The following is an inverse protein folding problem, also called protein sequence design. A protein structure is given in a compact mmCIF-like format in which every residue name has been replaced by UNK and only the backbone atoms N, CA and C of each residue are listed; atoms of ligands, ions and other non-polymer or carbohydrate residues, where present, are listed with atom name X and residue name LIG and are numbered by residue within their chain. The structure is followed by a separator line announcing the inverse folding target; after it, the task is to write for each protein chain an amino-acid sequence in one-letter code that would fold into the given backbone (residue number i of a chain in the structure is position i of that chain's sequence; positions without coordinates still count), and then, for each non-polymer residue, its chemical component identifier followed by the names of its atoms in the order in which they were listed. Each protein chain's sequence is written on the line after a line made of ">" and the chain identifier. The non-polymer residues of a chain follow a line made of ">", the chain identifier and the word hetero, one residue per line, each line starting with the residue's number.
data_IF_421696149413
#
_entry.id   IF_421696149413
#
_cell.length_a   1.000
_cell.length_b   1.000
_cell.length_c   1.000
_cell.angle_alpha   90.00
_cell.angle_beta   90.00
_cell.angle_gamma   90.00
#
_symmetry.space_group_name_H-M   'P 1'
#
loop_
_entity.id
_entity.type
_entity.pdbx_description
1 polymer ?
#
# COMPACT_ATOMS: atom_id res chain seq x y z
N UNK A 1 -14.94 83.06 36.68
CA UNK A 1 -16.46 83.19 36.04
C UNK A 1 -16.42 84.33 34.67
N UNK A 2 -17.45 83.45 33.55
CA UNK A 2 -18.04 84.21 32.55
C UNK A 2 -19.03 83.15 31.88
N UNK A 3 -20.46 83.21 32.23
CA UNK A 3 -21.02 82.80 31.93
C UNK A 3 -21.67 82.33 30.11
N UNK A 4 -21.76 81.72 29.74
CA UNK A 4 -22.67 81.33 28.44
C UNK A 4 -23.47 80.44 28.18
N UNK A 5 -25.02 81.21 28.45
CA UNK A 5 -26.31 80.76 28.37
C UNK A 5 -26.42 79.85 26.93
N UNK A 6 -26.87 78.93 26.65
CA UNK A 6 -27.31 78.21 25.25
C UNK A 6 -28.74 78.88 25.42
N UNK A 7 -28.93 78.52 23.41
CA UNK A 7 -30.35 79.34 23.40
C UNK A 7 -31.41 78.25 23.30
N UNK A 8 -32.12 78.31 24.25
CA UNK A 8 -33.37 77.76 24.40
C UNK A 8 -34.67 78.35 23.27
N UNK A 9 -34.55 78.35 22.22
CA UNK A 9 -35.89 77.90 21.40
C UNK A 9 -36.84 77.39 21.26
N UNK A 10 -37.85 77.67 21.08
CA UNK A 10 -38.93 76.58 20.58
C UNK A 10 -38.52 76.11 18.76
N UNK A 11 -38.38 74.87 19.14
CA UNK A 11 -38.47 74.14 17.68
C UNK A 11 -39.80 73.81 17.12
N UNK A 12 -40.22 74.42 16.03
CA UNK A 12 -41.19 74.36 15.15
C UNK A 12 -41.17 73.05 14.48
N UNK A 13 -41.16 71.53 14.86
CA UNK A 13 -40.99 70.42 13.87
C UNK A 13 -42.13 70.15 13.35
N UNK A 14 -42.23 70.11 11.54
CA UNK A 14 -44.02 69.91 11.22
C UNK A 14 -44.24 68.39 11.58
N UNK A 15 -45.34 68.32 11.79
CA UNK A 15 -45.99 66.94 12.30
C UNK A 15 -46.45 65.75 10.86
N UNK A 16 -45.31 64.56 11.22
CA UNK A 16 -45.12 63.20 10.57
C UNK A 16 -46.18 63.33 10.03
N UNK A 17 -46.63 62.73 8.62
CA UNK A 17 -47.58 62.04 8.17
C UNK A 17 -47.89 60.97 8.52
N UNK A 18 -49.04 60.46 7.86
CA UNK A 18 -49.43 59.04 8.58
C UNK A 18 -48.80 57.79 7.86
N UNK A 19 -48.19 58.39 6.17
CA UNK A 19 -47.41 57.45 5.59
C UNK A 19 -46.12 57.36 5.97
N UNK A 20 -45.49 58.45 7.05
CA UNK A 20 -43.76 58.63 7.67
C UNK A 20 -44.14 57.82 8.68
N UNK A 21 -45.20 57.84 9.45
CA UNK A 21 -45.30 56.85 10.59
C UNK A 21 -45.59 55.83 10.21
N UNK A 22 -45.93 54.86 9.64
CA UNK A 22 -46.29 53.65 8.82
C UNK A 22 -45.17 53.72 8.46
N UNK A 23 -43.94 54.08 7.13
CA UNK A 23 -42.81 53.62 6.92
C UNK A 23 -41.61 53.48 8.03
N UNK A 24 -41.48 55.04 9.06
CA UNK A 24 -40.93 54.12 10.54
C UNK A 24 -40.91 53.08 11.16
N UNK A 25 -42.14 52.35 11.35
CA UNK A 25 -42.58 50.90 11.83
C UNK A 25 -42.24 49.88 11.10
N UNK A 26 -42.41 50.27 8.90
CA UNK A 26 -41.35 48.85 8.70
C UNK A 26 -39.93 49.21 8.34
N UNK A 27 -39.30 48.37 9.25
CA UNK A 27 -38.15 47.81 8.33
C UNK A 27 -37.82 48.29 7.14
N UNK A 28 -38.40 47.66 6.09
CA UNK A 28 -37.99 47.66 4.39
C UNK A 28 -38.54 49.16 4.29
N UNK A 29 -39.69 49.75 4.18
CA UNK A 29 -40.12 50.51 4.14
C UNK A 29 -39.11 52.02 4.65
N UNK A 30 -38.58 51.86 6.34
CA UNK A 30 -37.58 52.79 6.60
C UNK A 30 -36.47 53.17 5.79
N UNK A 31 -35.85 52.01 5.76
CA UNK A 31 -34.48 51.94 4.34
C UNK A 31 -34.81 52.65 3.07
N UNK A 32 -35.97 52.01 2.17
CA UNK A 32 -36.16 52.17 1.06
C UNK A 32 -36.22 54.17 1.14
N UNK A 33 -37.00 54.87 2.55
CA UNK A 33 -36.97 56.03 2.84
C UNK A 33 -35.76 56.66 3.04
N UNK A 34 -35.25 56.05 3.42
CA UNK A 34 -33.58 56.71 3.88
C UNK A 34 -32.52 56.74 2.91
N UNK A 35 -32.72 55.78 1.79
CA UNK A 35 -32.15 55.64 0.33
C UNK A 35 -32.44 56.61 -0.19
N UNK A 36 -33.89 57.26 -0.51
CA UNK A 36 -34.07 57.95 -1.58
C UNK A 36 -33.92 59.53 -1.10
N UNK A 37 -33.99 59.88 0.47
CA UNK A 37 -33.10 60.56 1.16
C UNK A 37 -31.89 60.89 0.98
N UNK A 38 -30.55 59.77 0.96
CA UNK A 38 -29.15 59.86 0.60
C UNK A 38 -29.05 60.02 -1.42
N UNK A 39 -29.70 59.44 -1.99
CA UNK A 39 -30.16 59.67 -3.58
C UNK A 39 -29.90 61.35 -3.90
N UNK A 40 -30.37 62.45 -3.13
CA UNK A 40 -30.29 63.54 -2.71
C UNK A 40 -29.18 64.30 -2.66
N UNK A 41 -28.32 64.29 -2.13
CA UNK A 41 -26.78 64.63 -1.56
C UNK A 41 -25.40 64.05 -2.24
N UNK A 42 -25.72 63.84 -3.28
CA UNK A 42 -24.71 63.69 -4.53
C UNK A 42 -24.42 64.68 -6.01
N UNK A 43 -23.66 64.60 -6.16
CA UNK A 43 -23.29 65.16 -8.10
C UNK A 43 -24.14 64.19 -8.93
N UNK A 44 -24.46 62.92 -8.54
CA UNK A 44 -25.36 62.01 -9.39
C UNK A 44 -26.69 61.98 -8.85
N UNK A 45 -27.59 63.35 -9.57
CA UNK A 45 -28.88 63.26 -9.32
C UNK A 45 -29.56 62.50 -10.49
N UNK A 46 -30.18 61.36 -9.78
CA UNK A 46 -31.44 60.78 -10.37
C UNK A 46 -32.46 61.13 -10.60
N UNK A 47 -32.80 60.99 -12.23
CA UNK A 47 -33.92 62.37 -12.60
C UNK A 47 -35.38 61.63 -11.44
N UNK A 48 -35.68 63.00 -11.26
CA UNK A 48 -36.97 63.14 -10.59
C UNK A 48 -38.40 61.93 -10.66
N UNK A 49 -38.14 61.74 -12.16
CA UNK A 49 -39.35 60.72 -12.60
C UNK A 49 -38.58 59.27 -12.59
N UNK A 50 -38.01 58.60 -11.80
CA UNK A 50 -37.09 57.49 -11.57
C UNK A 50 -38.41 56.26 -11.21
N UNK A 51 -39.36 55.84 -12.04
CA UNK A 51 -40.43 54.85 -11.41
C UNK A 51 -39.72 53.83 -12.00
N UNK A 52 -38.82 53.66 -11.16
CA UNK A 52 -37.89 52.13 -11.15
C UNK A 52 -37.71 51.92 -9.25
N UNK A 53 -37.13 50.46 -9.14
CA UNK A 53 -36.93 49.87 -8.00
C UNK A 53 -35.44 51.20 -7.83
N UNK A 54 -35.37 51.40 -6.85
CA UNK A 54 -34.19 52.30 -6.00
C UNK A 54 -33.16 51.10 -5.96
N UNK A 55 -33.14 49.81 -5.76
CA UNK A 55 -32.42 48.31 -6.08
C UNK A 55 -31.84 48.04 -7.18
N UNK A 56 -32.53 48.47 -8.36
CA UNK A 56 -32.00 47.97 -9.52
C UNK A 56 -30.99 49.51 -10.08
N UNK A 57 -29.86 49.49 -11.01
CA UNK A 57 -29.35 50.74 -10.83
C UNK A 57 -29.90 50.67 -12.30
N UNK A 58 -30.12 51.90 -13.15
CA UNK A 58 -29.86 52.44 -14.55
C UNK A 58 -29.29 51.18 -15.72
N UNK A 59 -30.05 51.38 -16.66
CA UNK A 59 -29.44 50.83 -17.87
C UNK A 59 -27.86 50.92 -18.23
N UNK A 60 -27.99 52.03 -17.99
CA UNK A 60 -26.40 52.79 -18.46
C UNK A 60 -25.51 52.89 -17.47
N UNK A 61 -25.69 52.64 -16.51
CA UNK A 61 -24.99 52.65 -15.07
C UNK A 61 -24.05 51.52 -15.52
N UNK A 62 -23.03 51.55 -14.67
CA UNK A 62 -21.27 50.40 -14.75
C UNK A 62 -21.88 49.36 -13.98
N UNK A 63 -22.54 49.64 -13.29
CA UNK A 63 -22.90 48.54 -12.08
C UNK A 63 -23.97 48.06 -12.87
N UNK A 64 -24.90 48.17 -13.81
CA UNK A 64 -25.88 47.94 -14.38
C UNK A 64 -25.88 46.41 -14.63
N UNK A 65 -26.14 45.25 -14.52
CA UNK A 65 -26.25 43.76 -15.44
C UNK A 65 -27.53 43.03 -15.55
N UNK A 66 -27.35 42.52 -16.93
CA UNK A 66 -28.82 42.13 -17.09
C UNK A 66 -29.17 41.12 -16.10
N UNK A 67 -29.99 40.36 -15.67
CA UNK A 67 -30.89 39.11 -15.19
C UNK A 67 -30.34 38.30 -15.72
N UNK A 68 -29.77 37.85 -17.26
CA UNK A 68 -29.18 36.68 -18.00
C UNK A 68 -27.36 36.80 -17.77
N UNK A 69 -27.23 37.74 -17.49
CA UNK A 69 -25.65 37.71 -17.42
C UNK A 69 -25.15 37.93 -15.83
N UNK A 70 -26.14 38.23 -15.22
CA UNK A 70 -26.12 37.88 -13.63
C UNK A 70 -25.75 36.42 -13.15
N UNK A 71 -26.37 35.51 -13.70
CA UNK A 71 -25.83 33.91 -13.49
C UNK A 71 -25.02 33.27 -14.48
N UNK A 72 -24.00 32.38 -13.97
CA UNK A 72 -23.61 31.53 -15.26
C UNK A 72 -24.31 30.53 -15.84
N UNK A 73 -24.39 30.48 -17.21
CA UNK A 73 -25.09 29.65 -17.96
C UNK A 73 -24.95 28.33 -18.32
N UNK A 74 -23.49 28.45 -17.86
CA UNK A 74 -23.07 27.11 -18.28
C UNK A 74 -23.13 26.25 -16.75
N UNK A 75 -24.19 25.93 -16.28
CA UNK A 75 -24.64 25.04 -14.71
C UNK A 75 -23.67 23.59 -15.97
N UNK A 76 -23.89 23.05 -16.58
CA UNK A 76 -23.63 21.67 -17.22
C UNK A 76 -22.04 21.72 -16.58
N UNK A 77 -21.53 22.29 -17.64
CA UNK A 77 -19.75 22.47 -17.58
C UNK A 77 -19.21 22.60 -15.98
N UNK A 78 -20.11 23.34 -15.10
CA UNK A 78 -19.55 23.32 -13.71
C UNK A 78 -20.06 21.94 -12.89
N UNK A 79 -21.28 21.56 -13.36
CA UNK A 79 -20.89 20.36 -12.76
C UNK A 79 -20.42 18.99 -12.89
N UNK A 80 -19.89 19.32 -14.38
CA UNK A 80 -18.85 17.86 -14.94
C UNK A 80 -17.66 18.53 -14.40
N UNK A 81 -17.26 19.61 -14.27
CA UNK A 81 -15.84 20.16 -13.69
C UNK A 81 -15.52 19.51 -12.41
N UNK A 82 -16.97 19.82 -11.84
CA UNK A 82 -16.92 19.22 -9.80
C UNK A 82 -16.71 17.39 -10.36
N UNK A 83 -17.53 16.97 -11.38
CA UNK A 83 -17.32 15.38 -11.03
C UNK A 83 -16.36 15.70 -11.54
N UNK A 84 -15.54 15.91 -12.37
CA UNK A 84 -14.10 15.14 -12.56
C UNK A 84 -13.14 15.81 -11.64
N UNK A 85 -13.28 16.99 -11.34
CA UNK A 85 -12.23 17.15 -9.82
C UNK A 85 -12.19 16.15 -8.41
N UNK A 86 -14.11 15.37 -8.62
CA UNK A 86 -13.90 14.46 -7.48
C UNK A 86 -13.44 13.19 -7.58
N UNK A 87 -13.58 13.11 -8.88
CA UNK A 87 -12.85 11.41 -9.63
C UNK A 87 -11.41 11.65 -9.36
N UNK A 88 -10.77 13.00 -10.17
CA UNK A 88 -9.11 12.84 -9.60
C UNK A 88 -8.54 12.87 -8.49
N UNK A 89 -9.14 13.24 -7.55
CA UNK A 89 -9.18 13.27 -5.53
C UNK A 89 -9.23 11.99 -5.53
N UNK A 90 -10.11 11.14 -5.78
CA UNK A 90 -10.09 9.85 -5.52
C UNK A 90 -9.06 9.04 -6.22
N UNK A 91 -9.10 9.17 -7.52
CA UNK A 91 -7.91 8.39 -7.90
C UNK A 91 -6.34 8.77 -7.34
N UNK A 92 -5.95 9.86 -6.96
CA UNK A 92 -4.88 10.33 -6.41
C UNK A 92 -4.92 9.36 -5.12
N UNK A 93 -5.60 9.79 -4.12
CA UNK A 93 -6.04 8.75 -2.86
C UNK A 93 -5.49 7.22 -3.15
N UNK A 94 -6.33 6.72 -4.45
CA UNK A 94 -6.10 5.48 -5.00
C UNK A 94 -4.53 5.12 -4.94
N UNK A 95 -3.89 6.05 -5.75
CA UNK A 95 -2.65 6.17 -6.45
C UNK A 95 -1.85 5.91 -5.03
N UNK A 96 -2.41 7.05 -3.82
CA UNK A 96 -1.14 7.43 -2.77
C UNK A 96 -1.07 5.99 -2.13
N UNK A 97 -2.26 5.31 -1.25
CA UNK A 97 -2.41 3.90 -1.10
C UNK A 97 -2.12 3.06 -0.97
N UNK A 98 -1.66 2.96 -2.74
CA UNK A 98 -1.93 1.20 -4.01
C UNK A 98 0.12 1.34 -3.34
N UNK A 99 0.21 2.90 -3.30
CA UNK A 99 2.40 2.87 -3.44
C UNK A 99 2.30 2.87 -2.09
N UNK A 100 1.87 2.88 -1.13
CA UNK A 100 2.19 2.98 0.27
C UNK A 100 2.01 1.28 0.77
N UNK A 101 0.73 0.91 0.24
CA UNK A 101 1.14 -0.51 0.67
C UNK A 101 1.80 -1.23 -0.44
N UNK A 102 1.88 -0.72 -1.25
CA UNK A 102 3.30 -1.45 -2.31
C UNK A 102 4.62 -1.19 -1.52
N UNK A 103 5.01 -0.31 -0.80
CA UNK A 103 6.28 -0.16 -0.01
C UNK A 103 6.61 -1.11 1.50
N UNK A 104 5.54 -0.96 1.80
CA UNK A 104 4.96 -1.79 2.79
C UNK A 104 5.22 -3.33 2.54
N UNK A 105 4.52 -4.22 1.84
CA UNK A 105 4.54 -5.04 1.63
C UNK A 105 5.68 -5.40 1.21
N UNK A 106 6.46 -5.00 0.35
CA UNK A 106 7.88 -5.07 -0.09
C UNK A 106 8.78 -4.79 1.21
N UNK A 107 8.53 -4.07 2.07
CA UNK A 107 9.87 -4.59 3.21
C UNK A 107 9.61 -5.35 3.89
N UNK A 108 8.15 -5.64 4.41
CA UNK A 108 7.81 -7.01 4.79
C UNK A 108 8.68 -8.03 4.23
N UNK A 109 8.43 -8.33 2.60
CA UNK A 109 9.04 -9.59 2.47
C UNK A 109 10.64 -8.99 2.42
N UNK A 110 10.96 -8.48 2.01
CA UNK A 110 12.64 -8.05 2.42
C UNK A 110 12.85 -8.29 3.61
N UNK A 111 12.33 -8.55 4.79
CA UNK A 111 12.82 -8.65 5.99
C UNK A 111 12.25 -10.06 6.35
N UNK A 112 11.60 -10.42 5.91
CA UNK A 112 11.45 -12.00 5.79
C UNK A 112 11.97 -12.86 5.08
N UNK A 113 12.35 -12.36 4.21
CA UNK A 113 13.54 -13.07 3.36
C UNK A 113 14.74 -13.29 3.99
N UNK A 114 15.26 -11.77 4.13
CA UNK A 114 16.75 -11.49 5.60
C UNK A 114 16.54 -12.45 6.44
N UNK A 115 15.37 -12.72 7.09
CA UNK A 115 15.37 -13.69 8.31
C UNK A 115 15.32 -14.89 8.22
N UNK A 116 14.74 -15.63 7.01
CA UNK A 116 14.82 -16.97 6.65
C UNK A 116 16.02 -17.37 5.74
N UNK A 117 17.28 -16.24 5.39
CA UNK A 117 18.45 -16.39 4.59
C UNK A 117 18.96 -16.52 6.15
N UNK A 118 19.19 -15.81 6.87
CA UNK A 118 20.01 -16.16 8.31
C UNK A 118 19.70 -17.49 9.09
N UNK A 119 18.07 -17.26 8.91
CA UNK A 119 18.24 -18.67 9.52
C UNK A 119 18.44 -19.96 8.55
N UNK A 120 18.63 -20.19 7.39
CA UNK A 120 19.13 -21.20 6.94
C UNK A 120 20.43 -21.25 6.83
N UNK A 121 21.45 -19.93 6.52
CA UNK A 121 22.72 -19.90 7.08
C UNK A 121 22.97 -20.65 8.51
N UNK A 122 22.26 -20.31 9.33
CA UNK A 122 22.56 -20.58 10.80
C UNK A 122 22.38 -22.03 10.61
N UNK A 123 21.49 -22.63 10.58
CA UNK A 123 21.10 -24.34 9.95
C UNK A 123 21.98 -25.15 9.17
N UNK A 124 22.61 -23.96 8.51
CA UNK A 124 23.78 -24.94 7.08
C UNK A 124 25.16 -24.89 7.91
N UNK A 125 25.60 -23.84 8.59
CA UNK A 125 26.39 -23.28 9.59
C UNK A 125 26.76 -24.52 10.82
N UNK A 126 25.16 -25.11 11.06
CA UNK A 126 25.14 -26.25 12.39
C UNK A 126 25.42 -27.72 11.73
N UNK A 127 25.04 -27.64 10.57
CA UNK A 127 25.24 -28.55 9.95
C UNK A 127 26.72 -29.48 9.43
N UNK A 128 27.03 -28.21 8.93
CA UNK A 128 28.29 -28.36 8.45
C UNK A 128 29.39 -28.52 10.11
N UNK A 129 29.49 -27.82 10.68
CA UNK A 129 30.21 -28.32 12.09
C UNK A 129 30.24 -29.81 13.04
N UNK A 130 28.71 -30.06 12.34
CA UNK A 130 28.07 -31.03 13.21
C UNK A 130 28.48 -31.10 14.75
N UNK A 131 28.29 -29.79 15.12
CA UNK A 131 28.75 -29.42 16.55
C UNK A 131 27.32 -30.30 17.53
N UNK A 132 26.19 -29.81 17.05
CA UNK A 132 24.90 -30.35 17.36
C UNK A 132 24.67 -32.03 17.54
N UNK A 133 25.38 -32.93 16.57
CA UNK A 133 25.42 -34.15 16.04
C UNK A 133 26.47 -34.82 16.91
N UNK A 134 28.01 -33.95 17.33
CA UNK A 134 28.75 -35.00 18.30
C UNK A 134 28.20 -35.33 19.19
N UNK A 135 27.38 -34.96 20.28
CA UNK A 135 26.97 -35.31 21.49
C UNK A 135 26.01 -36.47 21.05
N UNK A 136 25.02 -36.77 20.10
CA UNK A 136 23.93 -37.97 19.51
C UNK A 136 24.93 -38.98 18.51
N UNK A 137 26.12 -38.96 18.66
CA UNK A 137 26.78 -40.01 18.22
C UNK A 137 26.53 -41.46 18.82
N UNK A 138 25.96 -42.34 18.75
CA UNK A 138 25.37 -43.40 18.93
C UNK A 138 26.89 -44.28 19.04
N UNK A 139 26.77 -45.16 19.89
CA UNK A 139 27.94 -46.17 20.18
C UNK A 139 28.67 -47.56 19.18
N UNK A 140 27.37 -47.56 18.26
CA UNK A 140 27.12 -48.52 17.10
C UNK A 140 28.38 -48.03 16.20
N UNK A 141 29.15 -49.19 15.21
CA UNK A 141 29.73 -48.77 14.21
C UNK A 141 29.19 -48.80 12.99
N UNK A 142 28.02 -49.50 13.13
CA UNK A 142 27.59 -49.20 11.76
C UNK A 142 26.42 -48.40 11.85
N UNK A 143 25.51 -47.81 10.82
CA UNK A 143 24.80 -46.38 10.94
C UNK A 143 23.88 -47.13 10.10
N UNK A 144 22.57 -47.71 10.38
CA UNK A 144 21.49 -48.83 9.88
C UNK A 144 20.54 -47.50 8.74
N UNK A 145 20.42 -46.13 9.53
CA UNK A 145 19.73 -45.28 8.48
C UNK A 145 20.30 -44.52 7.18
N UNK A 146 21.70 -44.12 7.37
CA UNK A 146 22.35 -43.78 6.05
C UNK A 146 22.82 -45.12 5.57
N UNK A 147 23.18 -46.57 6.00
CA UNK A 147 23.37 -47.61 5.53
C UNK A 147 25.30 -47.57 5.55
N UNK A 148 25.64 -46.59 6.09
CA UNK A 148 27.11 -46.70 5.96
C UNK A 148 28.08 -46.95 7.21
N UNK A 149 29.07 -47.49 7.23
CA UNK A 149 30.32 -47.49 8.63
C UNK A 149 30.04 -46.08 9.12
N UNK A 150 30.40 -45.53 10.61
CA UNK A 150 30.84 -44.87 11.11
C UNK A 150 32.03 -44.41 10.74
N UNK A 151 33.01 -42.99 10.64
CA UNK A 151 33.56 -42.47 10.48
C UNK A 151 34.47 -42.67 12.21
N UNK A 152 34.23 -43.51 12.71
CA UNK A 152 35.05 -44.03 14.20
C UNK A 152 35.74 -45.15 13.77
N UNK A 153 36.83 -45.28 14.67
CA UNK A 153 38.07 -46.30 14.57
C UNK A 153 36.92 -47.68 14.61
N UNK A 154 35.96 -47.84 15.42
CA UNK A 154 35.16 -48.84 15.34
C UNK A 154 34.56 -49.47 14.28
N UNK A 155 33.67 -48.47 13.65
CA UNK A 155 33.45 -48.50 11.88
C UNK A 155 34.67 -49.02 11.02
N UNK A 156 35.63 -48.35 11.00
CA UNK A 156 36.18 -48.75 10.16
C UNK A 156 37.08 -50.22 10.50
N UNK A 157 37.61 -50.52 11.64
CA UNK A 157 37.45 -51.77 11.84
C UNK A 157 36.48 -52.99 11.16
N UNK A 158 35.51 -52.58 11.86
CA UNK A 158 34.37 -53.28 11.25
C UNK A 158 34.13 -53.42 9.72
N UNK A 159 34.44 -52.37 9.20
CA UNK A 159 34.26 -52.12 7.27
C UNK A 159 35.95 -53.04 7.13
N UNK A 160 36.55 -53.26 7.55
CA UNK A 160 37.81 -54.24 7.02
C UNK A 160 37.60 -55.58 7.26
N UNK A 161 36.72 -55.95 8.70
CA UNK A 161 36.69 -57.10 8.65
C UNK A 161 35.19 -57.60 7.62
N UNK A 162 34.43 -57.06 7.66
CA UNK A 162 33.27 -56.94 6.55
C UNK A 162 33.96 -57.50 4.82
N UNK A 163 35.01 -56.39 4.59
CA UNK A 163 35.30 -56.45 3.71
C UNK A 163 36.65 -57.64 3.32
N UNK A 164 36.96 -58.29 4.88
CA UNK A 164 37.87 -59.78 4.88
C UNK A 164 36.99 -60.53 4.57
N UNK A 165 35.91 -60.75 4.70
CA UNK A 165 34.69 -61.46 4.56
C UNK A 165 33.81 -62.08 3.39
N UNK A 166 34.01 -60.62 2.79
CA UNK A 166 33.32 -60.41 1.15
C UNK A 166 34.55 -61.20 0.49
N UNK A 167 36.11 -60.94 0.60
CA UNK A 167 36.96 -61.27 -0.23
C UNK A 167 37.24 -62.69 -0.06
N UNK A 168 36.85 -63.84 1.35
CA UNK A 168 37.10 -64.64 1.75
C UNK A 168 35.81 -65.69 0.84
N UNK A 169 34.68 -64.95 0.95
CA UNK A 169 33.35 -65.69 0.47
C UNK A 169 33.73 -65.84 -1.00
N UNK A 170 34.70 -64.56 -1.51
CA UNK A 170 34.95 -64.50 -2.61
C UNK A 170 35.73 -65.89 -3.67
N UNK A 171 37.02 -66.14 -2.82
CA UNK A 171 37.97 -66.73 -3.21
C UNK A 171 37.40 -68.17 -3.41
N UNK A 172 36.44 -68.56 -1.88
CA UNK A 172 35.82 -69.48 -1.63
C UNK A 172 34.98 -70.04 -2.72
N UNK A 173 33.79 -68.98 -3.11
CA UNK A 173 33.11 -69.09 -4.70
C UNK A 173 34.26 -69.75 -6.22
N UNK A 174 34.99 -68.93 -6.29
CA UNK A 174 36.09 -69.14 -7.57
C UNK A 174 36.64 -70.72 -7.42
N UNK A 175 36.87 -70.96 -5.98
CA UNK A 175 37.36 -72.30 -5.66
C UNK A 175 36.17 -73.37 -6.04
N UNK A 176 34.84 -73.05 -5.39
CA UNK A 176 34.09 -74.41 -5.18
C UNK A 176 33.54 -74.34 -7.00
N UNK A 177 33.55 -73.11 -7.56
CA UNK A 177 33.46 -72.95 -9.25
C UNK A 177 34.06 -73.42 -9.77
N UNK A 178 35.43 -73.86 -9.71
CA UNK A 178 36.49 -74.41 -10.06
C UNK A 178 36.51 -76.02 -10.15
N UNK A 179 36.32 -76.49 -8.42
CA UNK A 179 35.93 -77.91 -8.37
C UNK A 179 34.58 -78.52 -9.11
N UNK A 180 34.41 -78.06 -8.89
CA UNK A 180 32.10 -78.13 -9.91
C UNK A 180 32.46 -78.67 -10.73
N UNK A 181 33.35 -77.74 -12.30
CA UNK A 181 33.49 -78.22 -13.52
C UNK A 181 35.28 -78.89 -13.87
N UNK A 182 34.52 -79.80 -14.58
CA UNK A 182 35.61 -80.90 -14.74
C UNK A 182 36.65 -80.28 -16.20
N UNK A 183 35.59 -79.67 -17.18
CA UNK A 183 35.71 -79.17 -18.24
C UNK A 183 35.91 -77.69 -18.45
N UNK A 184 36.62 -76.75 -19.67
CA UNK A 184 36.60 -75.31 -19.27
C UNK A 184 35.57 -74.49 -19.85
N UNK A 185 34.73 -75.56 -20.55
CA UNK A 185 33.46 -74.82 -21.45
C UNK A 185 31.95 -75.69 -20.85
N UNK A 186 31.38 -74.84 -21.64
CA UNK A 186 29.74 -74.85 -21.09
C UNK A 186 29.44 -76.65 -22.26
N UNK A 187 29.42 -77.51 -21.51
CA UNK A 187 29.08 -78.52 -22.42
C UNK A 187 27.91 -78.81 -23.44
N UNK A 188 26.77 -78.12 -22.81
CA UNK A 188 25.98 -77.51 -24.30
C UNK A 188 26.20 -76.49 -24.89
N UNK A 189 26.42 -75.32 -24.64
CA UNK A 189 26.75 -74.19 -25.80
C UNK A 189 28.01 -74.04 -26.35
N UNK A 190 29.57 -74.83 -25.78
CA UNK A 190 30.28 -75.00 -26.03
C UNK A 190 31.07 -73.28 -25.72
N UNK A 191 30.70 -72.40 -25.09
CA UNK A 191 31.05 -71.55 -24.60
C UNK A 191 32.09 -71.40 -23.29
N UNK A 192 33.38 -70.74 -23.02
CA UNK A 192 34.46 -70.52 -22.13
C UNK A 192 33.31 -70.21 -21.01
N UNK A 193 34.03 -71.09 -19.68
CA UNK A 193 33.14 -70.78 -18.48
C UNK A 193 33.44 -69.39 -17.37
N UNK A 194 32.62 -69.00 -17.55
CA UNK A 194 32.79 -67.75 -16.80
C UNK A 194 32.77 -67.55 -15.46
N UNK A 195 34.01 -67.36 -15.21
CA UNK A 195 34.46 -67.46 -13.40
C UNK A 195 33.16 -66.55 -12.76
N UNK A 196 33.05 -66.78 -11.35
CA UNK A 196 32.62 -65.30 -10.61
C UNK A 196 33.84 -64.38 -10.46
N UNK A 197 33.39 -63.18 -11.26
CA UNK A 197 34.30 -61.66 -11.20
C UNK A 197 33.60 -61.24 -9.94
N UNK A 198 33.83 -60.52 -9.27
CA UNK A 198 33.39 -59.44 -8.37
C UNK A 198 32.50 -58.57 -9.05
N UNK A 199 31.54 -58.19 -8.27
CA UNK A 199 30.61 -56.92 -8.99
C UNK A 199 31.54 -55.69 -8.84
N UNK A 200 32.02 -55.07 -9.73
CA UNK A 200 32.40 -54.06 -9.97
C UNK A 200 31.28 -53.09 -8.98
N UNK A 201 31.81 -52.20 -7.75
CA UNK A 201 31.18 -51.24 -6.80
C UNK A 201 31.05 -49.87 -7.30
#
# INVERSE_FOLDING_TARGET
>A
MSEGAGPSGFRNVEPQTREERAAARDKDLLEKSRLQARSRVGPLKEPQNFMGSPVVPARNAPAFCDEYDRFNRDVAGELNAKKQQNLQKKEEVYAIKRAEQYHRERSNWETQAQAAAREAARLEASRTTGMGAKRNQGSESYNIISLSYNNTSGGQQLAAKDTAVKEARQARAVNLYSKAHSVSHNIITGEPIKFPTPAKQ
#
